data_IF_730949409841
#
_entry.id   IF_730949409841
#
_cell.length_a   1.000
_cell.length_b   1.000
_cell.length_c   1.000
_cell.angle_alpha   90.00
_cell.angle_beta   90.00
_cell.angle_gamma   90.00
#
_symmetry.space_group_name_H-M   'P 1'
#
loop_
_entity.id
_entity.type
_entity.pdbx_description
1 polymer ?
#
# COMPACT_ATOMS: atom_id res chain seq x y z
N UNK A 1 -32.19 -6.26 -44.51
CA UNK A 1 -31.17 -7.45 -43.55
C UNK A 1 -30.08 -7.06 -42.73
N UNK A 2 -31.00 -6.35 -41.09
CA UNK A 2 -29.89 -6.13 -40.29
C UNK A 2 -28.90 -7.35 -39.80
N UNK A 3 -27.88 -6.43 -39.84
CA UNK A 3 -26.30 -7.22 -39.35
C UNK A 3 -26.58 -7.74 -37.76
N UNK A 4 -26.17 -9.58 -37.56
CA UNK A 4 -25.78 -10.45 -36.74
C UNK A 4 -24.97 -9.62 -35.95
N UNK A 5 -25.14 -8.44 -34.76
CA UNK A 5 -23.86 -8.50 -33.48
C UNK A 5 -23.67 -9.94 -33.20
N UNK A 6 -22.74 -10.34 -33.01
CA UNK A 6 -22.17 -11.89 -32.34
C UNK A 6 -21.64 -11.12 -30.63
N UNK A 7 -22.49 -12.16 -30.37
CA UNK A 7 -22.41 -11.32 -28.71
C UNK A 7 -21.56 -12.73 -28.40
N UNK A 8 -20.40 -12.00 -28.18
CA UNK A 8 -19.14 -12.78 -27.47
C UNK A 8 -19.64 -13.96 -26.11
N UNK A 9 -19.71 -15.07 -26.39
CA UNK A 9 -19.97 -15.54 -24.66
C UNK A 9 -19.41 -15.33 -23.34
N UNK A 10 -19.68 -14.77 -22.59
CA UNK A 10 -18.91 -14.75 -21.08
C UNK A 10 -17.70 -15.55 -20.45
N UNK A 11 -18.23 -16.65 -21.07
CA UNK A 11 -17.12 -17.97 -21.05
C UNK A 11 -15.61 -17.49 -22.06
N UNK A 12 -16.12 -17.27 -22.94
CA UNK A 12 -14.40 -16.53 -23.74
C UNK A 12 -13.68 -15.18 -23.15
N UNK A 13 -14.58 -14.04 -22.71
CA UNK A 13 -14.17 -13.16 -22.19
C UNK A 13 -13.36 -13.86 -20.97
N UNK A 14 -13.70 -14.51 -19.91
CA UNK A 14 -13.19 -14.94 -18.95
C UNK A 14 -11.98 -15.91 -19.11
N UNK A 15 -11.60 -16.43 -20.44
CA UNK A 15 -10.64 -17.17 -20.82
C UNK A 15 -9.58 -16.07 -21.45
N UNK A 16 -9.72 -15.54 -22.37
CA UNK A 16 -8.97 -14.61 -22.33
C UNK A 16 -8.53 -13.15 -21.43
N UNK A 17 -9.46 -12.91 -20.63
CA UNK A 17 -8.30 -12.12 -19.62
C UNK A 17 -7.45 -13.04 -18.58
N UNK A 18 -8.20 -14.01 -18.03
CA UNK A 18 -7.48 -14.96 -17.49
C UNK A 18 -5.98 -16.07 -18.10
N UNK A 19 -5.79 -15.55 -19.06
CA UNK A 19 -4.76 -15.76 -20.10
C UNK A 19 -3.82 -14.60 -20.16
N UNK A 20 -3.86 -13.39 -19.89
CA UNK A 20 -3.39 -12.15 -20.14
C UNK A 20 -2.65 -11.90 -18.34
N UNK A 21 -3.47 -12.38 -17.43
CA UNK A 21 -2.72 -12.66 -16.04
C UNK A 21 -1.98 -13.59 -15.96
N UNK A 22 -1.83 -14.52 -16.55
CA UNK A 22 -1.24 -16.13 -16.20
C UNK A 22 0.19 -15.86 -17.15
N UNK A 23 0.64 -15.07 -18.46
CA UNK A 23 1.41 -14.19 -18.64
C UNK A 23 2.46 -13.49 -17.68
N UNK A 24 2.03 -12.54 -16.88
CA UNK A 24 2.54 -11.44 -15.80
C UNK A 24 2.78 -12.59 -14.77
N UNK A 25 1.85 -13.33 -13.94
CA UNK A 25 1.69 -13.85 -12.98
C UNK A 25 2.70 -16.08 -13.18
N UNK A 26 3.20 -16.19 -12.12
CA UNK A 26 3.22 -17.81 -11.99
C UNK A 26 2.01 -18.44 -11.36
N UNK A 27 2.51 -19.47 -12.23
CA UNK A 27 0.93 -20.36 -11.65
C UNK A 27 0.96 -20.62 -10.10
N UNK A 28 0.18 -20.64 -9.32
CA UNK A 28 0.27 -20.88 -7.70
C UNK A 28 0.28 -22.20 -7.41
N UNK A 29 1.85 -22.42 -6.79
CA UNK A 29 1.56 -23.93 -6.46
C UNK A 29 1.51 -24.56 -5.32
N UNK A 30 1.05 -23.66 -4.06
CA UNK A 30 0.41 -24.27 -3.26
C UNK A 30 -1.16 -24.53 -3.31
N UNK A 31 -1.46 -25.65 -2.66
CA UNK A 31 -2.74 -25.92 -2.18
C UNK A 31 -3.53 -24.68 -1.54
N UNK A 32 -4.80 -24.29 -1.44
CA UNK A 32 -5.48 -23.24 -0.61
C UNK A 32 -5.79 -24.28 0.40
N UNK A 33 -6.15 -23.45 1.16
CA UNK A 33 -6.44 -23.49 2.58
C UNK A 33 -7.45 -24.67 2.94
N UNK A 34 -6.76 -25.66 4.00
CA UNK A 34 -7.14 -26.75 4.42
C UNK A 34 -7.29 -26.72 6.35
N UNK A 35 -7.63 -27.11 6.68
CA UNK A 35 -7.45 -27.26 8.29
C UNK A 35 -6.16 -27.86 8.78
N UNK A 36 -6.34 -29.06 8.11
CA UNK A 36 -4.98 -30.40 8.27
C UNK A 36 -3.74 -29.69 7.65
N UNK A 37 -3.90 -28.49 6.82
CA UNK A 37 -2.22 -28.08 6.10
C UNK A 37 -1.31 -26.55 6.86
N UNK A 38 -2.64 -26.30 8.22
CA UNK A 38 -1.95 -25.42 9.06
C UNK A 38 -0.95 -25.53 10.04
N UNK A 39 -0.49 -26.59 10.46
CA UNK A 39 -0.01 -27.25 11.60
C UNK A 39 1.36 -26.48 11.25
N UNK A 40 1.99 -26.82 10.42
CA UNK A 40 3.62 -26.01 10.09
C UNK A 40 3.62 -24.34 9.93
N UNK A 41 2.46 -23.63 9.93
CA UNK A 41 2.51 -22.39 9.91
C UNK A 41 2.45 -21.53 11.59
N UNK A 42 0.92 -21.85 11.58
CA UNK A 42 0.66 -21.13 13.06
C UNK A 42 -0.12 -22.19 13.99
N UNK A 43 -0.51 -21.77 15.13
CA UNK A 43 -1.79 -22.37 16.11
C UNK A 43 -2.55 -21.46 16.08
N UNK A 44 -3.80 -22.54 16.58
CA UNK A 44 -4.96 -22.17 16.52
C UNK A 44 -5.42 -20.58 17.44
N UNK A 45 -4.57 -19.74 17.83
CA UNK A 45 -4.98 -18.69 17.94
C UNK A 45 -4.18 -17.41 16.96
N UNK A 46 -3.69 -18.00 15.70
CA UNK A 46 -2.96 -17.45 14.58
C UNK A 46 -1.49 -16.95 15.29
N UNK A 47 -0.85 -17.33 16.32
CA UNK A 47 0.53 -17.48 16.60
C UNK A 47 1.28 -18.29 15.20
N UNK A 48 2.42 -17.81 14.90
CA UNK A 48 3.27 -18.36 14.02
C UNK A 48 3.76 -19.25 14.85
N UNK A 49 4.24 -20.69 14.40
CA UNK A 49 5.10 -21.57 14.91
C UNK A 49 6.60 -21.16 15.05
N UNK A 50 6.75 -21.68 16.30
CA UNK A 50 8.84 -21.19 16.24
C UNK A 50 9.54 -21.71 15.27
N UNK A 51 9.27 -22.69 14.46
CA UNK A 51 10.06 -23.58 13.64
C UNK A 51 10.04 -22.59 12.08
N UNK A 52 8.27 -21.95 11.52
CA UNK A 52 8.42 -20.82 10.71
C UNK A 52 8.84 -19.54 11.49
N UNK A 53 8.55 -18.92 12.19
CA UNK A 53 9.48 -17.70 12.72
C UNK A 53 10.58 -18.03 12.83
N UNK A 54 11.48 -18.87 12.95
CA UNK A 54 12.81 -19.30 12.67
C UNK A 54 13.03 -18.84 11.28
N UNK A 55 12.55 -19.36 10.30
CA UNK A 55 12.63 -19.56 9.36
C UNK A 55 12.74 -18.30 8.53
N UNK A 56 11.73 -17.56 8.65
CA UNK A 56 11.37 -16.08 8.62
C UNK A 56 12.41 -15.42 8.75
N UNK A 57 13.17 -15.28 10.36
CA UNK A 57 13.73 -14.61 10.97
C UNK A 57 15.82 -14.76 10.50
N UNK A 58 15.46 -16.06 10.32
CA UNK A 58 17.14 -16.56 9.32
C UNK A 58 17.10 -15.74 8.08
N UNK A 59 16.25 -15.79 7.00
CA UNK A 59 15.80 -15.01 5.62
C UNK A 59 15.86 -13.81 5.41
N UNK A 60 14.86 -12.95 6.80
CA UNK A 60 15.50 -11.13 6.89
C UNK A 60 16.92 -11.11 7.56
N UNK A 61 17.65 -11.99 8.39
CA UNK A 61 19.11 -11.60 8.01
C UNK A 61 19.72 -11.75 7.47
N UNK A 62 19.13 -12.83 6.19
CA UNK A 62 20.14 -12.95 5.16
C UNK A 62 19.95 -12.10 3.79
N UNK A 63 18.60 -11.45 4.16
CA UNK A 63 18.55 -10.22 2.93
C UNK A 63 19.16 -9.31 3.28
N UNK A 64 19.09 -8.69 4.85
CA UNK A 64 19.29 -7.56 5.04
C UNK A 64 20.81 -7.51 4.81
N UNK A 65 21.92 -8.31 4.76
CA UNK A 65 23.20 -8.78 4.37
C UNK A 65 23.28 -8.35 2.81
N UNK A 66 22.34 -8.78 2.63
CA UNK A 66 22.43 -8.83 0.73
C UNK A 66 22.18 -7.01 0.44
N UNK A 67 21.03 -6.75 0.98
CA UNK A 67 20.77 -5.20 0.96
C UNK A 67 22.01 -4.34 1.17
N UNK A 68 22.00 -4.29 2.52
CA UNK A 68 23.66 -3.29 3.01
C UNK A 68 25.13 -3.36 1.87
N UNK A 69 25.16 -4.72 1.21
CA UNK A 69 26.04 -4.74 0.21
C UNK A 69 25.14 -3.89 -1.41
N UNK A 70 24.06 -4.53 -1.81
CA UNK A 70 23.63 -4.09 -2.78
C UNK A 70 23.17 -2.03 -2.57
N UNK A 71 23.24 -1.91 -1.88
CA UNK A 71 23.12 -0.19 -1.23
C UNK A 71 24.29 0.53 -1.61
N UNK A 72 25.50 -0.26 -1.34
CA UNK A 72 26.63 0.98 -1.64
C UNK A 72 26.72 1.54 -3.24
N UNK A 73 25.62 0.61 -4.08
CA UNK A 73 25.27 0.97 -5.46
C UNK A 73 23.86 1.70 -6.09
N UNK A 74 23.16 2.15 -4.88
CA UNK A 74 21.94 2.78 -4.86
C UNK A 74 22.18 4.32 -5.50
N UNK A 75 21.65 5.04 -6.08
CA UNK A 75 22.01 6.72 -6.19
C UNK A 75 21.63 7.29 -4.86
N UNK A 76 22.77 8.00 -4.70
CA UNK A 76 22.97 8.66 -3.26
C UNK A 76 21.93 9.86 -3.11
N UNK A 77 21.48 10.30 -4.32
CA UNK A 77 20.26 11.54 -4.55
C UNK A 77 19.17 11.30 -4.07
N UNK A 78 18.37 9.54 -4.20
CA UNK A 78 17.19 9.75 -3.96
C UNK A 78 17.15 9.66 -2.73
N UNK A 79 16.29 10.42 -2.18
CA UNK A 79 15.36 10.95 -0.46
C UNK A 79 14.74 10.20 -0.22
N UNK A 80 14.02 9.36 -1.08
CA UNK A 80 12.14 9.42 -0.71
C UNK A 80 12.21 8.06 0.01
N UNK A 81 11.14 7.85 0.24
CA UNK A 81 10.71 6.39 1.37
C UNK A 81 10.13 5.30 -0.32
N UNK A 82 9.81 5.92 -1.61
CA UNK A 82 9.52 4.71 -1.99
C UNK A 82 10.78 3.92 -2.84
N UNK A 83 12.08 4.99 -3.37
CA UNK A 83 12.77 3.77 -4.26
C UNK A 83 14.35 4.42 -3.02
N UNK A 84 14.23 5.16 -2.47
CA UNK A 84 15.38 6.01 -1.52
C UNK A 84 15.97 5.85 -0.39
N UNK A 85 16.47 6.35 0.74
CA UNK A 85 17.28 6.29 1.46
C UNK A 85 15.71 6.41 3.08
N UNK A 86 15.09 7.42 2.48
CA UNK A 86 14.20 7.08 3.71
C UNK A 86 13.16 5.84 3.41
N UNK A 87 12.87 5.19 2.77
CA UNK A 87 12.58 3.88 3.00
C UNK A 87 13.65 3.24 3.47
N UNK A 88 14.36 2.98 3.06
CA UNK A 88 15.37 2.13 3.94
C UNK A 88 15.06 2.40 5.48
N UNK A 89 15.54 4.18 6.16
CA UNK A 89 15.68 4.13 7.37
C UNK A 89 14.28 3.80 7.99
N UNK A 90 13.46 3.90 7.56
CA UNK A 90 11.69 3.22 7.47
C UNK A 90 11.85 1.63 8.15
N UNK A 91 12.65 0.97 6.88
CA UNK A 91 12.70 -0.20 7.28
C UNK A 91 13.47 -0.59 8.51
N UNK A 92 14.49 -0.36 8.76
CA UNK A 92 15.08 -0.10 10.29
C UNK A 92 14.50 0.57 11.22
N UNK A 93 13.70 1.62 11.20
CA UNK A 93 12.47 2.42 12.40
C UNK A 93 12.13 1.00 13.04
N UNK A 94 11.15 -0.03 11.82
CA UNK A 94 9.90 -1.06 11.93
C UNK A 94 10.64 -1.99 12.60
N UNK A 95 12.23 -2.32 11.92
CA UNK A 95 13.20 -3.55 12.77
C UNK A 95 13.35 -3.19 14.09
N UNK A 96 13.22 -2.30 14.98
CA UNK A 96 13.50 -1.61 16.37
C UNK A 96 12.61 -2.08 16.57
N UNK A 97 10.95 -1.63 16.42
CA UNK A 97 9.82 -1.22 16.95
C UNK A 97 9.50 -3.60 16.96
N UNK A 98 9.72 -3.86 16.00
CA UNK A 98 9.58 -5.36 15.95
C UNK A 98 10.62 -6.13 17.23
N UNK A 99 11.87 -5.90 17.08
CA UNK A 99 13.10 -6.79 17.65
C UNK A 99 13.70 -5.83 19.04
N UNK A 100 13.49 -4.72 19.00
CA UNK A 100 13.92 -4.39 20.29
C UNK A 100 15.38 -3.59 20.39
N UNK A 101 15.89 -4.02 19.43
CA UNK A 101 17.46 -3.93 19.34
C UNK A 101 17.91 -2.31 18.64
N UNK A 102 18.63 -2.24 19.67
CA UNK A 102 19.50 -0.38 19.74
C UNK A 102 20.10 0.12 18.30
N UNK A 103 20.68 -1.37 17.19
CA UNK A 103 21.23 -1.20 16.26
C UNK A 103 20.62 -0.92 15.16
N UNK A 104 19.23 -0.97 15.01
CA UNK A 104 18.62 -0.99 14.25
C UNK A 104 17.84 0.64 14.13
N UNK A 105 17.56 0.82 15.10
CA UNK A 105 17.44 2.65 15.52
C UNK A 105 18.61 3.49 15.06
N UNK A 106 19.79 2.92 15.40
CA UNK A 106 21.02 3.24 14.86
C UNK A 106 20.92 3.53 13.33
N UNK A 107 20.99 2.40 12.39
CA UNK A 107 21.07 2.14 11.18
C UNK A 107 20.03 3.03 10.51
N UNK A 108 18.60 3.31 11.70
CA UNK A 108 17.70 4.74 10.73
C UNK A 108 18.13 5.57 10.78
N UNK A 109 18.35 6.15 11.97
CA UNK A 109 19.55 7.23 11.87
C UNK A 109 20.41 7.43 10.91
N UNK A 110 21.40 6.57 10.50
CA UNK A 110 22.30 7.15 9.14
C UNK A 110 21.48 6.93 7.87
N UNK A 111 20.18 5.98 7.78
CA UNK A 111 19.78 6.60 6.53
C UNK A 111 19.01 8.12 6.56
N UNK A 112 18.46 7.92 7.77
CA UNK A 112 17.87 9.74 7.96
C UNK A 112 18.89 10.84 7.45
N UNK A 113 20.31 10.78 7.99
CA UNK A 113 21.04 11.67 7.27
C UNK A 113 21.27 11.58 5.64
N UNK A 114 21.45 10.37 5.86
CA UNK A 114 21.61 10.35 3.91
C UNK A 114 20.50 10.99 3.39
N UNK A 115 19.16 10.82 3.40
CA UNK A 115 18.35 11.15 2.70
C UNK A 115 17.61 12.74 3.17
N UNK A 116 17.87 13.33 4.06
CA UNK A 116 17.48 14.67 4.67
C UNK A 116 18.70 15.69 3.75
N UNK A 117 19.71 14.62 3.83
CA UNK A 117 20.99 15.86 2.87
C UNK A 117 20.86 15.95 0.95
N UNK A 118 19.43 14.75 1.16
CA UNK A 118 19.07 15.05 -1.04
C UNK A 118 18.00 15.55 -0.92
N UNK A 119 17.27 16.44 -0.09
CA UNK A 119 16.01 16.71 -0.01
C UNK A 119 15.82 17.88 -1.57
N UNK A 120 14.49 17.50 -2.21
CA UNK A 120 14.41 17.90 -3.64
C UNK A 120 14.02 19.48 -3.57
N UNK A 121 13.18 19.64 -2.82
CA UNK A 121 11.90 20.97 -2.92
C UNK A 121 10.84 20.92 -3.92
N UNK A 122 11.14 19.78 -4.77
CA UNK A 122 10.02 19.83 -5.50
C UNK A 122 8.68 18.93 -5.29
N UNK A 123 8.82 18.04 -4.64
CA UNK A 123 7.29 16.89 -4.37
C UNK A 123 7.20 17.08 -3.16
N UNK A 124 5.70 17.35 -2.32
CA UNK A 124 5.61 17.71 -0.76
C UNK A 124 5.06 16.00 -0.37
N UNK A 125 4.78 14.65 -0.89
CA UNK A 125 4.46 13.58 -0.44
C UNK A 125 5.31 12.33 0.80
N UNK A 126 4.87 11.85 1.38
CA UNK A 126 5.31 10.45 1.90
C UNK A 126 5.88 10.09 1.10
N UNK A 127 5.67 9.46 -0.29
CA UNK A 127 6.32 8.32 -0.76
C UNK A 127 7.36 8.71 -1.44
N UNK A 128 7.05 9.65 -2.51
CA UNK A 128 7.87 10.49 -3.52
C UNK A 128 8.33 11.69 -3.35
N UNK A 129 8.26 12.20 -2.54
CA UNK A 129 8.68 13.93 -2.26
C UNK A 129 9.35 13.61 -0.34
N UNK A 130 9.55 15.39 0.09
CA UNK A 130 10.49 15.36 0.84
C UNK A 130 9.58 15.35 2.00
N UNK A 131 8.46 15.21 2.10
CA UNK A 131 7.46 14.74 3.33
C UNK A 131 7.79 13.65 4.16
N UNK A 132 8.30 12.32 3.51
CA UNK A 132 8.35 10.98 3.87
C UNK A 132 9.78 10.99 4.55
N UNK A 133 10.97 11.68 3.92
CA UNK A 133 11.98 12.05 4.93
C UNK A 133 11.97 12.87 6.05
N UNK A 134 11.42 14.21 6.07
CA UNK A 134 10.98 15.01 7.61
C UNK A 134 10.05 14.13 8.08
N UNK A 135 9.16 13.21 8.26
CA UNK A 135 8.18 12.72 8.85
C UNK A 135 9.40 11.63 9.62
N UNK A 136 9.91 10.28 8.96
CA UNK A 136 10.33 9.98 9.57
C UNK A 136 11.58 10.33 10.31
N UNK A 137 12.35 11.49 9.56
CA UNK A 137 13.56 12.01 10.81
C UNK A 137 13.10 12.54 11.89
N UNK A 138 11.43 12.96 11.59
CA UNK A 138 10.88 13.72 13.03
C UNK A 138 10.76 12.24 14.35
N UNK A 139 10.42 11.21 14.00
CA UNK A 139 10.24 10.39 14.72
C UNK A 139 11.37 9.75 14.93
N UNK A 140 12.65 9.19 14.30
CA UNK A 140 14.00 8.80 14.55
C UNK A 140 14.44 9.72 15.15
N UNK A 141 14.67 11.27 14.96
CA UNK A 141 15.34 11.72 16.22
C UNK A 141 14.60 11.66 17.37
N UNK A 142 13.49 12.00 17.56
CA UNK A 142 12.59 11.81 19.30
C UNK A 142 12.95 10.57 19.42
N UNK A 143 12.65 9.08 18.74
CA UNK A 143 13.37 8.08 19.40
C UNK A 143 14.99 7.94 20.03
N UNK A 144 15.80 8.66 19.14
CA UNK A 144 17.36 8.78 19.80
C UNK A 144 17.43 10.20 21.15
N UNK A 145 16.21 10.63 21.51
CA UNK A 145 16.29 11.65 22.49
C UNK A 145 17.03 12.87 21.77
N UNK A 146 16.58 13.47 20.52
CA UNK A 146 17.21 14.24 19.79
C UNK A 146 16.32 15.35 19.26
N UNK A 147 15.43 16.18 20.72
CA UNK A 147 14.67 16.61 20.30
C UNK A 147 14.59 17.93 19.50
N UNK A 148 15.54 18.34 19.40
CA UNK A 148 15.61 19.80 19.06
C UNK A 148 15.84 19.74 17.26
N UNK A 149 16.30 18.42 16.86
CA UNK A 149 16.33 17.81 15.32
C UNK A 149 14.83 17.68 15.16
N UNK A 150 14.40 16.64 15.99
CA UNK A 150 12.86 16.69 15.71
C UNK A 150 11.84 17.58 15.28
N UNK A 151 11.93 18.24 16.14
CA UNK A 151 11.01 19.78 16.05
C UNK A 151 11.35 20.31 14.81
N UNK A 152 12.41 20.87 14.26
CA UNK A 152 12.93 21.50 12.93
C UNK A 152 12.52 20.16 11.90
N UNK A 153 12.69 19.13 11.65
CA UNK A 153 12.03 18.13 10.97
C UNK A 153 10.49 18.67 10.90
N UNK A 154 9.41 18.66 12.08
CA UNK A 154 8.03 18.59 11.82
C UNK A 154 7.83 20.18 10.98
N UNK A 155 8.85 21.42 11.56
CA UNK A 155 8.30 22.50 11.43
C UNK A 155 8.66 22.60 10.07
N UNK A 156 9.77 21.83 8.97
CA UNK A 156 10.23 21.99 8.17
C UNK A 156 9.01 21.20 7.24
N UNK A 157 8.50 20.39 7.78
CA UNK A 157 6.92 18.72 7.44
C UNK A 157 6.19 20.33 6.89
N UNK A 158 5.79 20.94 7.97
CA UNK A 158 4.27 21.98 7.63
C UNK A 158 4.76 23.19 6.81
N UNK A 159 6.03 23.54 6.93
CA UNK A 159 6.59 24.42 5.76
C UNK A 159 6.15 23.81 4.05
N UNK A 160 6.06 22.79 3.73
CA UNK A 160 5.79 21.76 2.79
C UNK A 160 4.27 21.81 2.45
N UNK A 161 3.34 22.58 3.16
CA UNK A 161 1.78 23.04 2.98
C UNK A 161 1.71 23.92 1.45
N UNK A 162 2.79 24.19 0.77
CA UNK A 162 2.18 25.23 -0.60
C UNK A 162 1.62 24.27 -1.67
N UNK A 163 0.64 24.04 -1.28
CA UNK A 163 -0.65 23.68 -1.98
C UNK A 163 -1.53 24.09 -2.81
N UNK A 164 -0.86 24.94 -4.10
CA UNK A 164 -1.69 25.04 -5.18
C UNK A 164 -2.56 24.38 -5.93
N UNK A 165 -3.25 24.93 -6.67
CA UNK A 165 -4.08 24.34 -7.86
C UNK A 165 -3.68 23.23 -8.75
N UNK A 166 -2.64 23.09 -8.69
CA UNK A 166 -1.54 22.03 -9.85
C UNK A 166 -1.17 20.94 -9.16
N UNK A 167 -1.06 21.12 -7.61
CA UNK A 167 -0.45 19.59 -6.69
C UNK A 167 -1.73 18.37 -7.05
N UNK A 168 -1.67 17.53 -7.54
CA UNK A 168 -2.09 16.59 -7.30
C UNK A 168 -3.27 16.06 -6.03
N UNK A 169 -4.01 15.23 -5.67
CA UNK A 169 -4.63 14.77 -4.97
C UNK A 169 -4.16 13.20 -4.42
N UNK A 170 -3.43 12.73 -5.21
CA UNK A 170 -3.21 10.92 -5.42
C UNK A 170 -1.90 10.63 -4.23
N UNK A 171 -1.60 9.46 -3.71
CA UNK A 171 -0.80 8.96 -2.93
C UNK A 171 0.77 9.62 -2.90
N UNK A 172 1.00 9.50 -4.05
CA UNK A 172 2.24 9.23 -4.60
C UNK A 172 2.91 10.66 -4.38
N UNK A 173 1.78 11.50 -5.67
CA UNK A 173 2.59 12.65 -5.94
C UNK A 173 2.08 14.11 -5.15
N UNK A 174 0.78 13.68 -4.87
CA UNK A 174 -0.52 14.19 -4.47
C UNK A 174 -0.59 14.78 -2.71
N UNK A 175 -1.53 15.65 -2.85
CA UNK A 175 -2.09 16.11 -1.25
C UNK A 175 -2.55 15.05 -0.18
N UNK A 176 -3.10 13.70 -0.91
CA UNK A 176 -3.22 12.30 -0.01
C UNK A 176 -1.52 11.74 0.89
N UNK A 177 -0.65 11.82 -0.21
CA UNK A 177 0.50 11.59 0.18
C UNK A 177 1.36 12.18 1.52
N UNK A 178 0.68 13.76 1.74
CA UNK A 178 1.20 14.42 2.39
C UNK A 178 -0.20 14.66 3.80
N UNK A 179 -1.03 14.24 3.57
CA UNK A 179 -1.73 14.27 4.73
C UNK A 179 -1.02 12.99 5.20
N UNK A 180 -0.90 11.57 4.34
CA UNK A 180 -0.45 10.45 5.13
C UNK A 180 0.86 11.27 6.20
N UNK A 181 1.76 12.16 5.56
CA UNK A 181 3.07 12.25 6.15
C UNK A 181 2.87 12.55 7.58
N UNK A 182 1.74 13.55 7.82
CA UNK A 182 0.96 14.54 9.09
C UNK A 182 0.43 13.36 9.73
N UNK A 183 0.03 12.47 9.50
CA UNK A 183 -0.52 11.38 10.35
C UNK A 183 -0.03 10.60 10.84
N UNK A 184 1.30 9.76 9.88
CA UNK A 184 2.64 9.36 10.29
C UNK A 184 2.89 9.46 11.29
N UNK A 185 3.63 11.38 11.73
CA UNK A 185 4.03 12.13 12.67
C UNK A 185 3.16 11.68 14.05
N UNK A 186 1.83 11.88 13.61
CA UNK A 186 1.07 12.24 14.95
C UNK A 186 0.71 10.73 15.75
N UNK A 187 0.75 9.42 14.70
CA UNK A 187 0.61 8.28 14.98
C UNK A 187 1.68 7.49 15.76
N UNK A 188 2.85 8.22 15.50
CA UNK A 188 4.30 7.41 16.11
C UNK A 188 4.80 8.36 17.18
N UNK A 189 4.07 9.45 17.46
CA UNK A 189 4.25 10.45 18.91
C UNK A 189 2.99 10.32 19.72
N UNK A 190 2.19 9.16 19.26
CA UNK A 190 1.04 8.90 19.97
C UNK A 190 0.34 10.13 20.92
N UNK A 191 0.02 11.20 20.27
CA UNK A 191 -0.02 12.35 20.42
C UNK A 191 -0.34 13.17 19.32
N UNK A 192 -0.91 14.52 19.26
CA UNK A 192 -1.25 15.70 18.52
C UNK A 192 -0.37 16.56 17.98
N UNK A 193 0.76 16.34 17.77
CA UNK A 193 2.17 17.23 17.13
C UNK A 193 1.78 17.77 16.40
N UNK A 194 1.02 17.15 14.71
CA UNK A 194 0.01 18.03 14.09
C UNK A 194 -0.74 18.25 14.18
N UNK A 195 -1.35 19.52 14.33
CA UNK A 195 -2.22 20.11 14.64
C UNK A 195 -3.66 19.80 13.95
N UNK A 196 -4.42 19.39 14.67
CA UNK A 196 -6.04 18.53 13.77
C UNK A 196 -6.26 19.50 12.54
N UNK A 197 -6.76 21.08 12.54
CA UNK A 197 -7.06 21.84 11.96
C UNK A 197 -5.76 22.06 10.46
N UNK A 198 -5.10 21.53 10.67
CA UNK A 198 -4.05 21.71 9.50
C UNK A 198 -4.15 20.69 8.28
N UNK A 199 -4.76 18.86 9.21
CA UNK A 199 -4.74 18.08 8.20
C UNK A 199 -5.90 17.99 7.84
N UNK A 200 -6.83 18.73 8.65
CA UNK A 200 -8.74 19.00 8.18
C UNK A 200 -8.47 19.58 6.88
N UNK A 201 -7.75 21.23 6.71
CA UNK A 201 -7.85 21.97 5.89
C UNK A 201 -7.29 21.32 4.53
N UNK A 202 -6.08 20.28 4.37
CA UNK A 202 -5.46 19.63 3.33
C UNK A 202 -6.63 18.68 2.84
N UNK A 203 -7.64 17.90 3.85
CA UNK A 203 -8.63 17.13 3.54
C UNK A 203 -9.80 17.81 2.91
N UNK A 204 -10.13 18.96 3.41
CA UNK A 204 -11.40 19.71 2.45
C UNK A 204 -10.80 20.25 1.57
N UNK A 205 -9.28 20.43 0.90
CA UNK A 205 -9.06 20.93 -0.28
C UNK A 205 -8.84 19.40 -1.53
N UNK A 206 -8.54 18.15 -0.60
CA UNK A 206 -8.85 16.80 -1.26
C UNK A 206 -10.51 17.14 -2.33
N UNK A 207 -11.17 16.76 -1.16
CA UNK A 207 -12.97 16.95 -1.27
C UNK A 207 -13.48 18.13 -2.19
N UNK A 208 -12.92 19.20 -1.96
CA UNK A 208 -13.10 20.28 -3.07
C UNK A 208 -12.83 20.39 -4.36
N UNK A 209 -11.38 19.93 -4.47
CA UNK A 209 -11.31 19.25 -6.01
C UNK A 209 -11.89 18.40 -6.56
N UNK A 210 -11.99 17.12 -5.68
CA UNK A 210 -12.45 16.09 -6.40
C UNK A 210 -14.06 16.14 -6.61
N UNK A 211 -15.00 17.06 -6.19
CA UNK A 211 -16.35 17.55 -6.64
C UNK A 211 -16.25 18.50 -7.73
N UNK A 212 -15.33 19.39 -7.75
CA UNK A 212 -15.19 20.61 -8.43
C UNK A 212 -14.75 19.23 -10.09
N UNK A 213 -13.57 18.73 -10.10
CA UNK A 213 -13.57 17.91 -11.37
C UNK A 213 -14.76 16.97 -11.65
N UNK A 214 -15.57 16.30 -10.50
CA UNK A 214 -16.36 15.34 -11.33
C UNK A 214 -18.05 16.11 -11.99
N UNK A 215 -17.75 17.78 -11.34
CA UNK A 215 -18.75 18.34 -12.21
C UNK A 215 -18.08 18.95 -13.45
N UNK A 216 -16.20 19.03 -13.38
CA UNK A 216 -16.57 19.65 -15.31
C UNK A 216 -15.66 18.70 -15.92
N UNK A 217 -16.20 17.64 -15.47
CA UNK A 217 -15.63 15.96 -16.55
C UNK A 217 -16.94 15.35 -16.71
N UNK A 218 -17.93 15.98 -15.97
CA UNK A 218 -19.58 15.48 -15.95
C UNK A 218 -19.75 14.12 -15.81
N UNK A 219 -18.83 13.57 -14.95
CA UNK A 219 -18.75 12.78 -13.76
C UNK A 219 -20.09 12.75 -12.73
N UNK A 220 -20.83 14.02 -12.59
CA UNK A 220 -21.99 14.12 -11.45
C UNK A 220 -22.46 13.17 -11.41
N UNK A 221 -23.20 12.99 -12.37
CA UNK A 221 -24.30 11.73 -12.44
C UNK A 221 -24.50 10.54 -12.37
N UNK A 222 -22.83 10.34 -12.07
CA UNK A 222 -22.21 8.68 -11.52
C UNK A 222 -21.35 8.75 -10.35
N UNK A 223 -21.20 9.60 -10.00
CA UNK A 223 -20.39 9.72 -8.77
C UNK A 223 -19.85 11.30 -8.20
N UNK A 224 -19.89 11.29 -7.31
CA UNK A 224 -19.66 12.71 -6.30
C UNK A 224 -18.34 13.25 -6.35
N UNK A 225 -17.41 12.69 -6.74
CA UNK A 225 -15.86 12.77 -6.39
C UNK A 225 -15.34 12.33 -7.66
N UNK A 226 -13.75 12.51 -8.36
CA UNK A 226 -13.70 12.41 -9.48
C UNK A 226 -12.29 12.85 -9.47
N UNK A 227 -11.21 12.37 -9.69
CA UNK A 227 -9.61 12.44 -9.24
C UNK A 227 -8.58 11.92 -10.73
N UNK A 228 -8.06 13.08 -11.11
CA UNK A 228 -7.76 12.56 -12.50
C UNK A 228 -5.43 12.81 -12.04
N UNK A 229 -4.83 12.27 -12.47
CA UNK A 229 -3.25 12.75 -12.70
C UNK A 229 -2.94 11.66 -14.02
N UNK A 230 -2.01 13.06 -14.45
CA UNK A 230 -1.49 12.83 -16.31
C UNK A 230 -2.38 12.22 -17.26
N UNK A 231 -3.83 13.14 -17.02
CA UNK A 231 -4.77 13.18 -17.84
C UNK A 231 -5.48 11.68 -17.72
N UNK A 232 -5.29 11.12 -16.66
CA UNK A 232 -5.73 9.59 -16.54
C UNK A 232 -6.62 9.86 -15.29
N UNK A 233 -7.40 8.67 -15.56
CA UNK A 233 -8.70 8.66 -14.20
C UNK A 233 -8.45 7.43 -13.38
N UNK A 234 -7.59 6.99 -12.67
CA UNK A 234 -7.06 6.03 -12.03
C UNK A 234 -7.64 5.20 -10.91
N UNK A 235 -7.79 4.17 -10.37
CA UNK A 235 -8.39 3.55 -9.79
C UNK A 235 -7.91 2.94 -8.62
N UNK A 236 -6.45 2.72 -8.55
CA UNK A 236 -6.29 1.60 -7.80
C UNK A 236 -5.04 2.65 -6.74
N UNK A 237 -4.53 2.17 -6.27
CA UNK A 237 -4.05 2.52 -4.63
C UNK A 237 -3.22 3.76 -4.33
N UNK A 238 -2.23 3.68 -5.57
CA UNK A 238 -1.47 4.48 -5.75
C UNK A 238 -1.60 5.28 -6.45
N UNK A 239 -2.06 6.08 -7.48
CA UNK A 239 -2.26 7.05 -8.17
C UNK A 239 -4.06 7.04 -8.10
N UNK A 240 -4.70 6.61 -7.80
CA UNK A 240 -6.17 6.41 -7.79
C UNK A 240 -7.19 6.78 -6.62
N UNK A 241 -8.73 6.70 -7.35
CA UNK A 241 -9.91 6.55 -6.27
C UNK A 241 -10.11 5.81 -4.75
N UNK A 242 -9.57 4.46 -5.60
CA UNK A 242 -9.48 3.71 -4.14
C UNK A 242 -8.46 4.14 -2.96
N UNK A 243 -7.55 4.46 -3.49
CA UNK A 243 -6.37 5.04 -2.42
C UNK A 243 -6.50 6.37 -1.78
N UNK A 244 -7.21 7.41 -2.74
CA UNK A 244 -7.87 8.46 -2.42
C UNK A 244 -9.47 7.80 -1.09
N UNK A 245 -10.38 7.33 -1.78
CA UNK A 245 -11.78 6.94 -0.34
C UNK A 245 -10.95 6.30 0.55
N UNK A 246 -9.95 5.49 0.15
CA UNK A 246 -9.83 4.16 1.42
C UNK A 246 -9.09 5.66 3.00
N UNK A 247 -8.40 6.64 2.55
CA UNK A 247 -7.93 7.92 3.71
C UNK A 247 -9.43 8.51 3.94
N UNK A 248 -10.14 9.31 2.85
CA UNK A 248 -10.93 10.17 3.10
C UNK A 248 -12.18 8.70 4.33
N UNK A 249 -12.26 8.01 4.37
CA UNK A 249 -12.69 7.35 5.49
C UNK A 249 -11.98 6.57 6.40
N UNK A 250 -10.66 7.34 6.58
CA UNK A 250 -10.38 6.95 8.15
C UNK A 250 -10.75 8.22 8.95
N UNK A 251 -10.86 7.34 10.33
CA UNK A 251 -11.34 7.93 11.72
C UNK A 251 -10.08 9.48 11.88
N UNK A 252 -9.16 9.23 11.42
CA UNK A 252 -8.05 10.41 11.74
C UNK A 252 -8.55 11.42 10.58
N UNK A 253 -9.24 11.36 9.78
CA UNK A 253 -9.59 12.90 9.05
C UNK A 253 -10.44 13.15 9.49
N UNK A 254 -11.29 13.02 10.32
CA UNK A 254 -12.50 13.40 10.87
C UNK A 254 -13.75 13.74 10.11
N UNK A 255 -13.59 13.55 8.64
CA UNK A 255 -15.21 13.43 7.97
C UNK A 255 -16.23 13.30 8.26
N UNK A 256 -17.01 14.56 8.10
CA UNK A 256 -18.43 14.69 8.63
C UNK A 256 -19.21 13.05 8.17
N UNK A 257 -19.96 12.70 8.77
CA UNK A 257 -20.94 11.49 8.38
C UNK A 257 -21.79 11.83 7.46
N UNK A 258 -22.06 13.38 7.17
CA UNK A 258 -22.94 13.61 5.81
C UNK A 258 -21.77 13.72 4.81
N UNK A 259 -20.68 14.13 4.88
CA UNK A 259 -19.92 14.03 3.97
C UNK A 259 -19.29 12.32 3.40
N UNK A 260 -19.28 11.62 4.58
CA UNK A 260 -18.92 10.39 4.15
C UNK A 260 -19.93 9.61 3.79
N UNK A 261 -21.03 9.64 3.90
CA UNK A 261 -22.56 9.13 3.37
C UNK A 261 -23.10 9.70 2.21
N UNK A 262 -23.19 11.20 1.57
CA UNK A 262 -23.57 11.65 0.85
C UNK A 262 -23.05 11.96 -0.44
N UNK A 263 -21.37 11.93 -0.13
CA UNK A 263 -20.53 12.39 -0.80
C UNK A 263 -19.64 10.93 -1.08
N UNK A 264 -18.42 10.56 -0.65
CA UNK A 264 -17.35 9.44 0.02
C UNK A 264 -18.39 8.55 -0.60
N UNK A 265 -19.24 7.65 0.10
CA UNK A 265 -20.16 6.41 -0.40
C UNK A 265 -20.42 6.43 -1.72
N UNK A 266 -21.37 7.43 -2.27
CA UNK A 266 -21.12 7.14 -3.41
C UNK A 266 -20.61 6.85 -4.19
N UNK A 267 -19.18 7.57 -4.58
CA UNK A 267 -17.73 7.50 -4.98
C UNK A 267 -17.52 6.53 -4.86
N UNK A 268 -17.08 5.53 -3.45
CA UNK A 268 -16.56 4.38 -2.87
C UNK A 268 -17.73 2.94 -4.22
N UNK A 269 -19.19 3.11 -4.07
CA UNK A 269 -20.01 2.82 -4.69
C UNK A 269 -19.49 2.60 -6.69
N UNK A 270 -19.40 3.87 -6.87
CA UNK A 270 -18.64 4.06 -8.22
C UNK A 270 -17.53 3.02 -8.34
N UNK A 271 -16.77 3.05 -7.57
CA UNK A 271 -15.58 1.88 -7.84
C UNK A 271 -15.74 0.71 -8.06
N UNK A 272 -16.69 0.28 -7.25
CA UNK A 272 -17.33 -1.03 -6.62
C UNK A 272 -17.82 -1.45 -8.14
N UNK A 273 -18.63 -1.09 -9.32
CA UNK A 273 -18.95 -0.98 -10.74
C UNK A 273 -17.76 -1.25 -11.55
N UNK A 274 -16.94 -0.95 -11.58
CA UNK A 274 -15.61 -1.38 -12.52
C UNK A 274 -15.45 -1.93 -11.95
N UNK A 275 -15.51 -3.20 -11.12
CA UNK A 275 -15.02 -4.58 -11.22
C UNK A 275 -15.49 -5.06 -12.53
N UNK A 276 -14.06 -5.65 -12.84
CA UNK A 276 -13.72 -6.90 -13.82
C UNK A 276 -15.16 -8.43 -13.63
N UNK A 277 -15.14 -9.40 -14.12
CA UNK A 277 -16.36 -10.23 -14.05
C UNK A 277 -15.00 -11.61 -13.21
N UNK A 278 -13.87 -11.34 -13.39
CA UNK A 278 -12.64 -11.80 -12.31
C UNK A 278 -12.75 -11.34 -11.00
N UNK A 279 -13.19 -10.19 -10.23
CA UNK A 279 -13.17 -9.55 -9.55
C UNK A 279 -11.77 -8.59 -8.91
N UNK A 280 -11.37 -8.46 -10.07
CA UNK A 280 -9.96 -7.66 -10.51
C UNK A 280 -10.71 -6.21 -10.84
N UNK A 281 -9.69 -5.20 -10.37
CA UNK A 281 -10.23 -3.64 -11.13
C UNK A 281 -9.27 -3.04 -12.05
N UNK A 282 -10.12 -2.47 -12.98
CA UNK A 282 -8.71 -1.41 -13.68
C UNK A 282 -8.09 -0.80 -13.69
N UNK A 283 -6.67 -0.42 -14.14
CA UNK A 283 -6.21 0.36 -13.89
C UNK A 283 -6.44 1.61 -13.95
N UNK A 284 -7.50 2.16 -14.90
CA UNK A 284 -7.91 3.69 -15.20
C UNK A 284 -9.63 3.29 -15.70
N UNK A 285 -10.17 4.17 -15.40
CA UNK A 285 -11.49 4.06 -15.68
C UNK A 285 -12.59 3.19 -16.58
N UNK A 286 -11.45 3.82 -18.06
CA UNK A 286 -12.32 3.30 -18.86
C UNK A 286 -11.37 2.12 -19.78
N UNK A 287 -10.46 2.01 -18.89
CA UNK A 287 -9.53 0.62 -19.00
C UNK A 287 -9.81 -0.65 -19.10
N UNK A 288 -10.27 -1.48 -20.04
CA UNK A 288 -10.87 -3.02 -20.43
C UNK A 288 -10.03 -3.94 -20.24
N UNK A 289 -8.60 -3.96 -19.97
CA UNK A 289 -7.64 -4.82 -19.27
C UNK A 289 -7.70 -5.06 -18.51
N UNK A 290 -7.95 -6.34 -18.25
CA UNK A 290 -7.43 -7.42 -16.73
C UNK A 290 -6.22 -7.81 -16.53
N UNK A 291 -5.13 -7.10 -16.60
CA UNK A 291 -4.28 -7.52 -16.39
C UNK A 291 -3.38 -7.13 -14.91
N UNK A 292 -3.35 -6.59 -14.33
CA UNK A 292 -2.69 -6.16 -13.21
C UNK A 292 -3.36 -6.19 -11.80
N UNK A 293 -2.42 -7.02 -11.84
CA UNK A 293 -3.02 -7.57 -10.33
C UNK A 293 -2.07 -7.38 -8.81
N UNK A 294 -1.60 -5.98 -8.68
CA UNK A 294 -0.53 -4.57 -7.80
C UNK A 294 -1.21 -3.90 -6.81
N UNK A 295 -0.62 -3.81 -5.75
CA UNK A 295 -0.88 -3.11 -5.00
C UNK A 295 -1.32 -1.52 -5.82
N UNK A 296 -0.30 -1.31 -6.69
CA UNK A 296 -0.82 0.39 -7.66
C UNK A 296 -1.96 0.11 -8.31
N UNK A 297 -1.76 -0.76 -8.83
CA UNK A 297 -3.09 -1.44 -10.14
C UNK A 297 -4.28 -2.39 -9.99
N UNK A 298 -4.84 -2.31 -8.95
CA UNK A 298 -6.25 -3.78 -9.17
C UNK A 298 -6.26 -4.07 -7.72
N UNK A 299 -6.52 -5.46 -7.45
CA UNK A 299 -7.69 -5.87 -6.58
C UNK A 299 -6.74 -5.44 -5.57
N UNK A 300 -5.49 -5.67 -5.18
CA UNK A 300 -4.21 -6.00 -4.01
C UNK A 300 -4.20 -4.40 -3.34
N UNK A 301 -4.39 -3.42 -3.89
CA UNK A 301 -4.82 -2.14 -3.67
C UNK A 301 -6.20 -1.76 -3.47
N UNK A 302 -7.00 -1.83 -4.43
CA UNK A 302 -8.60 -1.78 -4.17
C UNK A 302 -9.28 -2.59 -2.75
N UNK A 303 -8.67 -3.47 -2.17
CA UNK A 303 -9.00 -4.18 -1.37
C UNK A 303 -9.25 -3.56 0.14
N UNK A 304 -8.11 -2.30 0.35
CA UNK A 304 -7.60 -1.30 1.32
C UNK A 304 -9.46 -0.96 1.80
N UNK A 305 -9.62 -0.59 0.65
CA UNK A 305 -10.86 0.95 0.50
C UNK A 305 -11.99 0.06 1.00
N UNK A 306 -12.24 -1.56 0.49
CA UNK A 306 -13.40 -2.27 0.34
C UNK A 306 -13.67 -2.39 1.87
N UNK A 307 -12.25 -3.43 2.54
CA UNK A 307 -12.26 -3.28 3.61
C UNK A 307 -12.51 -1.80 5.16
N UNK A 308 -12.09 -1.10 4.34
CA UNK A 308 -12.64 -0.19 5.15
C UNK A 308 -13.81 0.59 4.97
N UNK A 309 -14.32 0.57 3.73
CA UNK A 309 -15.97 0.89 3.36
C UNK A 309 -16.85 0.10 4.54
N UNK A 310 -16.21 -1.39 4.77
CA UNK A 310 -17.34 -2.47 5.16
C UNK A 310 -17.11 -1.90 6.87
N UNK A 311 -16.01 -1.38 7.44
CA UNK A 311 -15.77 -0.89 8.58
C UNK A 311 -16.86 0.20 8.93
N UNK A 312 -16.55 1.50 7.83
CA UNK A 312 -17.31 2.39 8.38
C UNK A 312 -18.72 2.65 8.03
N UNK A 313 -19.20 1.80 6.70
CA UNK A 313 -20.50 1.55 6.70
C UNK A 313 -21.50 0.86 6.95
N UNK A 314 -21.31 -0.24 7.25
CA UNK A 314 -21.46 -1.97 7.54
C UNK A 314 -22.31 -2.14 6.49
N UNK A 315 -21.86 -2.60 5.45
CA UNK A 315 -22.48 -3.29 4.29
C UNK A 315 -21.98 -4.44 3.90
N UNK A 316 -22.32 -5.66 3.48
CA UNK A 316 -21.97 -6.84 3.38
C UNK A 316 -21.49 -7.04 1.72
N UNK A 317 -21.88 -6.04 0.91
CA UNK A 317 -21.33 -5.90 -0.49
C UNK A 317 -19.34 -5.67 -0.86
N UNK A 318 -19.32 -4.37 0.38
CA UNK A 318 -18.19 -4.63 0.62
C UNK A 318 -17.20 -5.71 0.96
N UNK A 319 -17.52 -5.92 2.04
CA UNK A 319 -16.96 -7.35 2.54
C UNK A 319 -16.08 -8.71 1.24
N UNK A 320 -17.96 -8.90 0.86
CA UNK A 320 -18.16 -9.78 -0.53
C UNK A 320 -16.77 -9.43 -1.61
N UNK A 321 -17.25 -8.17 -1.74
CA UNK A 321 -15.58 -8.19 -2.86
C UNK A 321 -14.47 -7.91 -2.69
N UNK A 322 -14.06 -7.13 -1.42
CA UNK A 322 -12.89 -7.70 -0.65
C UNK A 322 -12.82 -9.27 -0.78
N UNK A 323 -13.21 -10.13 -0.33
CA UNK A 323 -13.36 -11.72 -0.45
C UNK A 323 -13.02 -12.00 -1.90
N UNK A 324 -13.64 -11.52 -2.86
CA UNK A 324 -13.84 -11.65 -4.31
C UNK A 324 -11.73 -11.05 -4.87
N UNK A 325 -11.08 -10.20 -3.79
CA UNK A 325 -10.06 -9.71 -4.56
C UNK A 325 -9.14 -10.80 -3.91
N UNK A 326 -9.50 -11.36 -2.93
CA UNK A 326 -8.51 -11.95 -2.05
C UNK A 326 -7.83 -13.57 -3.14
N UNK A 327 -8.73 -14.12 -3.63
CA UNK A 327 -9.18 -14.56 -4.69
C UNK A 327 -8.63 -14.51 -5.85
N UNK A 328 -9.01 -13.62 -6.52
CA UNK A 328 -7.59 -12.92 -7.40
C UNK A 328 -6.35 -13.07 -7.18
N UNK A 329 -5.90 -12.76 -6.21
CA UNK A 329 -4.93 -12.11 -5.22
C UNK A 329 -4.02 -13.96 -4.94
N UNK A 330 -4.82 -14.33 -4.34
CA UNK A 330 -4.30 -15.94 -4.67
C UNK A 330 -4.20 -16.91 -5.67
N UNK A 331 -4.92 -16.61 -6.94
CA UNK A 331 -4.94 -17.62 -7.90
C UNK A 331 -3.34 -16.83 -9.19
N UNK A 332 -3.27 -15.32 -9.17
CA UNK A 332 -2.58 -14.32 -9.79
C UNK A 332 -1.67 -13.43 -9.17
N UNK A 333 -1.38 -13.90 -7.81
CA UNK A 333 -0.85 -12.47 -7.05
C UNK A 333 0.71 -12.99 -6.84
N UNK A 334 1.24 -14.16 -7.30
CA UNK A 334 2.62 -14.41 -7.39
C UNK A 334 3.35 -13.63 -8.46
N UNK A 335 3.77 -12.83 -8.90
CA UNK A 335 4.25 -12.08 -10.01
C UNK A 335 5.63 -12.41 -10.49
N UNK A 336 5.64 -12.26 -11.73
CA UNK A 336 6.95 -12.47 -12.08
C UNK A 336 7.69 -11.10 -12.58
N UNK A 337 6.85 -10.03 -12.13
CA UNK A 337 7.80 -8.83 -11.98
C UNK A 337 8.30 -8.72 -10.21
N UNK A 338 8.36 -9.13 -9.95
CA UNK A 338 9.49 -9.47 -8.22
C UNK A 338 8.26 -9.95 -6.91
N UNK A 339 9.21 -9.54 -6.11
CA UNK A 339 8.63 -9.78 -4.61
C UNK A 339 8.17 -8.58 -3.90
N UNK A 340 8.29 -7.10 -4.56
CA UNK A 340 8.32 -6.27 -3.82
C UNK A 340 6.70 -5.71 -3.21
N UNK A 341 6.66 -4.34 -2.66
CA UNK A 341 5.54 -3.98 -2.25
C UNK A 341 4.45 -3.32 -3.49
N UNK A 342 5.28 -2.73 -4.21
CA UNK A 342 4.49 -1.91 -5.23
C UNK A 342 3.83 -2.79 -6.11
N UNK A 343 4.57 -4.09 -6.52
CA UNK A 343 4.24 -4.94 -7.75
C UNK A 343 4.80 -5.86 -7.41
N UNK A 344 4.76 -7.08 -6.36
CA UNK A 344 5.54 -7.89 -6.22
C UNK A 344 4.74 -8.76 -5.24
N UNK A 345 5.44 -9.67 -4.76
CA UNK A 345 4.42 -11.01 -3.88
C UNK A 345 4.21 -10.74 -2.36
N UNK A 346 5.17 -10.10 -1.57
CA UNK A 346 5.11 -9.31 -0.55
C UNK A 346 4.14 -8.16 -0.79
N UNK A 347 4.03 -7.22 -1.28
CA UNK A 347 2.51 -6.83 -1.33
C UNK A 347 1.35 -6.99 -1.15
N UNK A 348 1.05 -7.79 -1.98
CA UNK A 348 -0.08 -8.79 -2.73
C UNK A 348 -0.03 -9.41 -1.44
N UNK A 349 0.48 -10.06 -0.39
CA UNK A 349 0.63 -10.77 0.47
C UNK A 349 -0.25 -10.57 2.04
N UNK A 350 0.26 -8.57 1.57
CA UNK A 350 -0.82 -7.86 2.91
C UNK A 350 -2.37 -7.85 2.44
N UNK A 351 -2.56 -8.33 1.75
CA UNK A 351 -3.96 -8.20 1.35
C UNK A 351 -4.51 -9.09 1.66
N UNK A 352 -3.85 -10.45 2.39
CA UNK A 352 -4.21 -11.38 2.92
C UNK A 352 -4.33 -11.09 4.54
N UNK A 353 -3.47 -10.18 4.72
CA UNK A 353 -3.32 -9.90 6.71
C UNK A 353 -4.56 -8.87 6.82
N UNK A 354 -4.53 -8.21 5.76
CA UNK A 354 -6.02 -7.27 5.88
C UNK A 354 -7.05 -7.95 6.30
N UNK A 355 -7.65 -9.04 5.56
CA UNK A 355 -8.71 -9.62 5.39
C UNK A 355 -8.43 -10.73 6.78
N UNK A 356 -7.47 -10.76 7.11
CA UNK A 356 -7.52 -11.67 8.34
C UNK A 356 -7.63 -10.97 9.59
N UNK A 357 -7.23 -9.91 9.54
CA UNK A 357 -7.54 -9.02 10.58
C UNK A 357 -8.85 -8.47 10.79
N UNK A 358 -9.50 -8.14 9.53
CA UNK A 358 -11.05 -7.79 9.47
C UNK A 358 -11.94 -8.99 9.89
N UNK A 359 -11.74 -10.31 9.55
CA UNK A 359 -12.60 -11.27 9.29
C UNK A 359 -11.86 -12.44 10.53
N UNK A 360 -10.82 -12.24 11.04
CA UNK A 360 -10.52 -13.39 11.92
C UNK A 360 -10.46 -14.89 11.02
N UNK A 361 -10.54 -15.28 10.01
CA UNK A 361 -10.33 -16.30 9.27
C UNK A 361 -9.26 -16.70 8.58
N UNK A 362 -8.70 -17.61 9.24
CA UNK A 362 -7.70 -18.73 9.10
C UNK A 362 -7.00 -18.79 8.24
N UNK A 363 -8.31 -19.06 7.14
CA UNK A 363 -7.50 -18.86 5.77
C UNK A 363 -7.07 -18.08 5.07
N UNK A 364 -6.98 -16.44 5.43
CA UNK A 364 -6.23 -15.36 5.24
C UNK A 364 -4.85 -15.29 5.59
N UNK A 365 -4.61 -15.74 6.89
CA UNK A 365 -3.20 -15.88 7.48
C UNK A 365 -2.63 -17.28 6.98
N UNK A 366 -3.03 -18.40 6.54
CA UNK A 366 -2.80 -19.44 5.66
C UNK A 366 -2.16 -18.53 4.06
N UNK A 367 -3.13 -17.90 3.84
CA UNK A 367 -2.32 -17.54 2.22
C UNK A 367 -1.38 -16.59 2.02
N UNK A 368 -1.26 -15.62 3.45
CA UNK A 368 -0.31 -14.68 3.47
C UNK A 368 1.13 -15.68 3.95
N UNK A 369 0.63 -16.58 4.54
CA UNK A 369 1.98 -17.57 5.27
C UNK A 369 2.74 -17.87 3.60
N UNK A 370 1.70 -18.59 2.71
CA UNK A 370 1.85 -19.02 1.70
C UNK A 370 2.63 -18.34 0.81
N UNK A 371 2.34 -17.32 1.34
CA UNK A 371 3.02 -15.99 -0.16
C UNK A 371 4.57 -15.40 0.55
N UNK A 372 4.64 -15.46 1.73
CA UNK A 372 5.81 -15.78 2.87
C UNK A 372 6.87 -16.75 2.31
N UNK A 373 6.08 -18.01 2.28
CA UNK A 373 7.26 -19.41 1.33
C UNK A 373 7.44 -19.28 0.22
N UNK A 374 7.10 -18.03 -0.65
CA UNK A 374 7.37 -17.73 -1.96
C UNK A 374 8.43 -16.58 -1.67
N UNK A 375 8.64 -16.05 -0.65
CA UNK A 375 9.64 -14.89 -0.33
C UNK A 375 11.19 -15.58 0.51
N UNK A 376 10.61 -16.65 1.12
CA UNK A 376 11.68 -17.31 1.45
C UNK A 376 12.85 -17.81 0.36
N UNK A 377 12.06 -18.24 -0.85
CA UNK A 377 12.92 -18.45 -1.58
C UNK A 377 13.16 -17.34 -2.76
N UNK A 378 13.42 -16.17 -2.07
CA UNK A 378 13.74 -14.97 -3.04
C UNK A 378 15.27 -14.97 -3.88
N UNK A 379 14.58 -14.58 -5.10
CA UNK A 379 15.81 -14.47 -6.15
C UNK A 379 15.69 -15.84 -6.83
N UNK A 380 14.98 -17.22 -6.40
CA UNK A 380 15.15 -17.90 -6.77
C UNK A 380 14.45 -19.01 -8.27
N UNK A 381 13.12 -17.79 -8.29
CA UNK A 381 11.89 -18.17 -8.93
C UNK A 381 11.77 -17.50 -10.76
N UNK A 382 13.14 -16.87 -11.15
CA UNK A 382 13.08 -16.20 -12.19
C UNK A 382 12.36 -15.07 -12.48
N UNK A 383 11.79 -14.14 -10.90
CA UNK A 383 11.67 -12.55 -11.71
C UNK A 383 11.92 -12.30 -12.48
N UNK A 384 11.37 -10.99 -12.69
CA UNK A 384 12.47 -9.51 -13.29
C UNK A 384 13.32 -9.21 -12.06
N UNK A 385 14.61 -8.89 -12.45
CA UNK A 385 15.47 -8.00 -11.61
C UNK A 385 14.58 -6.12 -11.65
N UNK A 386 13.79 -6.04 -10.42
CA UNK A 386 13.60 -4.18 -10.52
C UNK A 386 14.64 -3.76 -10.60
N UNK A 387 14.10 -2.21 -11.34
CA UNK A 387 15.34 -1.21 -11.34
C UNK A 387 15.84 -0.62 -10.26
N UNK A 388 15.21 -0.75 -9.05
CA UNK A 388 15.58 -0.48 -7.86
C UNK A 388 15.59 -1.39 -6.94
N UNK A 389 16.45 -3.09 -7.38
CA UNK A 389 16.54 -4.17 -6.68
C UNK A 389 16.60 -4.44 -4.86
N UNK A 390 16.91 -2.93 -4.44
CA UNK A 390 17.52 -2.84 -2.86
C UNK A 390 16.01 -2.09 -2.12
N UNK A 391 15.07 -1.18 -2.76
CA UNK A 391 14.64 -0.54 -2.46
C UNK A 391 13.18 -0.95 -1.56
N UNK A 392 12.18 -0.08 -1.17
CA UNK A 392 11.12 -0.53 0.10
C UNK A 392 10.14 -1.15 -0.86
N UNK A 393 9.80 -0.13 -1.78
CA UNK A 393 8.61 -0.80 -2.57
C UNK A 393 8.90 -1.07 -3.65
N UNK A 394 9.71 -1.09 -4.61
CA UNK A 394 9.84 -2.06 -5.82
C UNK A 394 10.97 -3.14 -5.35
N UNK A 395 12.16 -3.32 -3.96
CA UNK A 395 12.92 -4.59 -4.16
C UNK A 395 12.88 -5.20 -2.67
N UNK A 396 13.89 -5.35 -2.31
CA UNK A 396 14.50 -6.40 -1.13
C UNK A 396 14.08 -5.97 0.31
N UNK A 397 13.91 -4.24 0.72
CA UNK A 397 13.83 -4.17 1.82
C UNK A 397 12.37 -4.33 2.07
N UNK A 398 11.04 -4.12 1.15
CA UNK A 398 10.03 -4.23 1.24
C UNK A 398 9.76 -6.00 1.54
N UNK A 399 10.51 -6.69 0.75
CA UNK A 399 10.12 -8.13 1.23
C UNK A 399 10.47 -8.30 2.46
N UNK A 400 11.55 -7.58 2.92
CA UNK A 400 11.95 -8.01 4.68
C UNK A 400 11.01 -7.17 5.56
N UNK A 401 10.58 -6.07 5.10
CA UNK A 401 9.29 -5.29 5.68
C UNK A 401 8.15 -6.24 6.18
N UNK A 402 7.77 -6.87 5.06
CA UNK A 402 6.76 -8.22 5.09
C UNK A 402 7.25 -8.82 5.77
N UNK A 403 8.11 -10.15 5.73
CA UNK A 403 8.34 -11.12 6.49
C UNK A 403 8.53 -10.43 8.42
N UNK A 404 8.82 -9.61 8.69
CA UNK A 404 9.15 -8.91 9.84
C UNK A 404 7.52 -8.75 10.36
N UNK A 405 7.32 -8.10 9.31
CA UNK A 405 5.48 -7.48 10.01
C UNK A 405 4.65 -8.98 10.12
N UNK A 406 4.87 -10.31 9.32
CA UNK A 406 4.29 -11.18 9.73
C UNK A 406 4.77 -12.56 10.83
N UNK A 407 5.68 -11.82 11.66
CA UNK A 407 5.74 -12.24 12.72
C UNK A 407 4.69 -11.92 14.26
N UNK A 408 3.97 -10.74 13.93
CA UNK A 408 2.76 -10.98 14.38
C UNK A 408 1.54 -10.21 13.73
N UNK A 409 1.22 -11.15 13.02
CA UNK A 409 0.04 -10.86 12.04
C UNK A 409 -0.76 -10.07 12.02
N UNK A 410 -1.39 -9.55 13.44
CA UNK A 410 -2.52 -8.54 14.00
C UNK A 410 -1.80 -7.49 13.80
N UNK A 411 -0.79 -7.59 13.59
CA UNK A 411 -0.10 -5.98 14.14
C UNK A 411 0.47 -5.55 12.49
N UNK A 412 0.10 -6.36 11.65
CA UNK A 412 0.98 -5.84 10.21
C UNK A 412 0.05 -5.08 9.63
N UNK A 413 1.04 -3.82 8.98
CA UNK A 413 0.09 -2.90 8.09
C UNK A 413 0.90 -2.42 6.79
N UNK A 414 0.53 -2.42 5.53
CA UNK A 414 1.29 -2.18 4.88
C UNK A 414 1.80 -0.67 5.16
N UNK A 415 3.14 -1.06 4.52
CA UNK A 415 3.74 0.29 4.86
C UNK A 415 4.06 1.43 4.32
N UNK A 416 3.79 2.79 4.54
CA UNK A 416 3.38 4.10 3.89
C UNK A 416 2.04 4.00 3.49
N UNK A 417 1.40 3.47 4.25
CA UNK A 417 -0.34 3.46 3.06
C UNK A 417 -1.19 2.84 4.62
N UNK A 418 -0.82 2.13 5.11
CA UNK A 418 -1.92 1.36 6.42
C UNK A 418 -1.60 2.24 7.43
N UNK A 419 -2.62 3.08 7.72
CA UNK A 419 -2.51 3.83 9.74
C UNK A 419 -2.46 2.92 10.97
#
# INVERSE_FOLDING_TARGET
MPGAVHRVSPRLVNRFAAGIMTERAFTNPYPDYSKSQTLGYFDASGRLTTEFSQRINNKIRELLQQMEIGLKSADRRDCTIYTGWAGIALLYLHLYDVYGDPVYLQMSHEYVKKSLCSLTKRTITFLCGDAGPLAVGAVVYHRMGNEKQSEDCITRLLHLNKLDSRVPDEMLYGRMGYIYALLFVNKYFGQEKIPQHHIQQVCDMVISSGETLARKRNFISKTPLMYEWYQEYYVGAAHGLAGIYYFLMQPSLQVSQVKLHNVVKPSVDYVCQLKFPSGNYPPCVNDSKDDLVHWCHGAPGVIYMLAQAYKVFNEEKYLNDALKCADVIWKFGLLRKGYGLCHGAAGNAYAFLTLYKLTHDMKYLYRACKFAEWCLDYGEHGCRTPDTPFSLFEGMAGTIYFLSDLLVPTKARFPAFEL
#
